data_IF_545879026393
#
_entry.id   IF_545879026393
#
_cell.length_a   1.000
_cell.length_b   1.000
_cell.length_c   1.000
_cell.angle_alpha   90.00
_cell.angle_beta   90.00
_cell.angle_gamma   90.00
#
_symmetry.space_group_name_H-M   'P 1'
#
loop_
_entity.id
_entity.type
_entity.pdbx_description
1 polymer ?
#
# COMPACT_ATOMS: atom_id res chain seq x y z
N UNK A 1 2.42 -17.61 9.17
CA UNK A 1 3.68 -16.98 9.19
C UNK A 1 3.70 -16.15 7.25
N UNK A 2 3.09 -17.21 6.64
CA UNK A 2 2.69 -16.91 5.29
C UNK A 2 2.66 -15.33 4.72
N UNK A 3 1.06 -15.13 5.75
CA UNK A 3 0.72 -13.70 5.39
C UNK A 3 1.79 -12.31 5.26
N UNK A 4 2.73 -12.31 6.44
CA UNK A 4 3.73 -11.20 6.56
C UNK A 4 4.76 -11.42 5.48
N UNK A 5 5.07 -13.23 5.00
CA UNK A 5 5.86 -13.19 3.57
C UNK A 5 5.19 -12.35 2.07
N UNK A 6 3.68 -12.59 1.95
CA UNK A 6 3.14 -12.13 0.99
C UNK A 6 2.93 -10.84 1.08
N UNK A 7 2.66 -10.23 2.42
CA UNK A 7 2.45 -8.60 2.46
C UNK A 7 3.57 -8.21 2.19
N UNK A 8 5.19 -8.50 3.27
CA UNK A 8 6.31 -8.11 2.18
C UNK A 8 6.52 -7.52 1.52
N UNK A 9 6.28 -8.07 -0.14
CA UNK A 9 6.41 -7.08 -1.04
C UNK A 9 5.81 -6.48 -1.57
N UNK A 10 4.53 -6.28 -1.24
CA UNK A 10 3.53 -5.15 -1.18
C UNK A 10 3.74 -3.81 -0.15
N UNK A 11 4.53 -3.92 0.70
CA UNK A 11 4.93 -2.88 1.92
C UNK A 11 6.39 -2.28 0.99
N UNK A 12 7.36 -3.31 0.34
CA UNK A 12 8.59 -2.23 0.13
C UNK A 12 8.13 -1.24 -1.06
N UNK A 13 7.01 -1.35 -1.94
CA UNK A 13 7.25 0.22 -2.93
C UNK A 13 6.57 1.43 -2.48
N UNK A 14 5.32 0.92 -1.23
CA UNK A 14 5.06 1.74 -0.40
C UNK A 14 5.89 2.50 0.27
N UNK A 15 7.00 1.61 1.25
CA UNK A 15 7.83 2.33 1.93
C UNK A 15 9.03 3.49 0.84
N UNK A 16 8.94 2.65 -0.20
CA UNK A 16 10.07 3.01 -1.12
C UNK A 16 9.49 5.06 -1.63
N UNK A 17 8.34 4.98 -2.23
CA UNK A 17 8.01 6.07 -2.71
C UNK A 17 7.84 7.31 -1.62
N UNK A 18 6.90 6.46 -0.41
CA UNK A 18 6.54 7.47 0.57
C UNK A 18 7.59 8.10 1.43
N UNK A 19 9.37 7.06 1.59
CA UNK A 19 10.01 7.84 2.05
C UNK A 19 10.84 8.81 1.15
N UNK A 20 11.08 8.27 -0.46
CA UNK A 20 11.21 9.48 -1.41
C UNK A 20 10.30 11.28 -1.34
N UNK A 21 8.87 10.95 -0.77
CA UNK A 21 8.34 12.13 -0.58
C UNK A 21 8.42 12.98 0.25
N UNK A 22 8.60 12.05 1.34
CA UNK A 22 9.57 12.91 2.83
C UNK A 22 10.41 13.49 2.47
N UNK A 23 11.61 12.58 1.96
CA UNK A 23 13.03 13.38 1.72
C UNK A 23 12.95 14.79 0.84
N UNK A 24 12.21 14.63 -0.63
CA UNK A 24 11.89 15.47 -1.46
C UNK A 24 11.33 16.91 -1.00
N UNK A 25 9.85 16.73 0.22
CA UNK A 25 9.51 17.93 0.94
C UNK A 25 10.57 18.85 1.84
N UNK A 26 11.40 17.85 2.26
CA UNK A 26 12.19 18.70 3.20
C UNK A 26 13.08 19.09 2.30
N UNK A 27 13.69 18.99 0.93
CA UNK A 27 14.47 19.26 -0.30
C UNK A 27 13.49 20.39 -0.83
N UNK A 28 11.95 20.90 -0.56
CA UNK A 28 11.52 21.69 -1.09
C UNK A 28 11.47 22.08 -2.42
N UNK A 29 11.20 20.44 -3.04
CA UNK A 29 11.23 19.56 -4.25
C UNK A 29 9.30 19.29 -4.43
N UNK A 30 8.77 19.34 -5.85
CA UNK A 30 7.56 18.93 -5.96
C UNK A 30 7.69 17.25 -5.70
N UNK A 31 6.66 16.97 -4.93
CA UNK A 31 6.20 15.40 -4.70
C UNK A 31 5.02 15.41 -4.79
N UNK A 32 4.35 15.22 -5.98
CA UNK A 32 2.67 15.42 -6.74
C UNK A 32 2.90 14.33 -7.56
N UNK A 33 4.20 13.67 -7.70
CA UNK A 33 4.06 12.40 -8.25
C UNK A 33 4.21 11.69 -7.56
N UNK A 34 4.77 11.60 -6.54
CA UNK A 34 4.82 10.47 -4.95
C UNK A 34 3.43 10.82 -4.47
N UNK A 35 2.66 11.03 -4.10
CA UNK A 35 1.66 11.13 -4.09
C UNK A 35 0.34 10.69 -4.91
N UNK A 36 0.36 10.95 -5.88
CA UNK A 36 -0.57 10.48 -7.09
C UNK A 36 -0.49 9.06 -7.01
N UNK A 37 1.16 8.68 -6.86
CA UNK A 37 1.25 7.22 -6.90
C UNK A 37 0.66 6.23 -5.42
N UNK A 38 1.27 7.21 -4.60
CA UNK A 38 0.33 6.25 -3.14
C UNK A 38 -1.10 6.85 -3.11
N UNK A 39 -1.32 7.27 -3.38
CA UNK A 39 -3.27 7.91 -3.64
C UNK A 39 -3.79 6.54 -4.54
N UNK A 40 -3.28 6.54 -5.57
CA UNK A 40 -3.83 5.08 -6.72
C UNK A 40 -3.65 3.97 -5.74
N UNK A 41 -2.80 3.34 -4.84
CA UNK A 41 -2.72 2.25 -3.93
C UNK A 41 -3.65 2.29 -2.81
N UNK A 42 -3.95 3.32 -2.73
CA UNK A 42 -5.00 3.21 -1.67
C UNK A 42 -6.09 3.21 -2.24
N UNK A 43 -6.67 4.31 -2.91
CA UNK A 43 -8.15 3.66 -4.16
C UNK A 43 -7.94 2.08 -4.41
N UNK A 44 -6.76 1.57 -4.42
CA UNK A 44 -6.83 0.32 -5.45
C UNK A 44 -7.12 -0.40 -4.02
N UNK A 45 -6.33 -0.29 -2.76
CA UNK A 45 -6.65 -1.19 -1.28
C UNK A 45 -8.12 -0.70 -1.00
N UNK A 46 -8.16 -0.17 -1.08
CA UNK A 46 -10.27 0.31 -0.63
C UNK A 46 -11.02 -0.41 -1.34
N UNK A 47 -10.47 -0.36 -2.95
CA UNK A 47 -11.53 -0.85 -3.65
C UNK A 47 -11.55 -2.77 -3.18
N UNK A 48 -10.23 -3.09 -2.94
CA UNK A 48 -9.81 -4.89 -2.62
C UNK A 48 -9.97 -5.32 -1.62
N UNK A 49 -9.54 -4.28 -0.74
CA UNK A 49 -10.03 -4.91 1.16
C UNK A 49 -11.33 -5.34 1.01
N UNK A 50 -12.48 -5.09 0.79
CA UNK A 50 -13.97 -5.56 0.88
C UNK A 50 -14.15 -7.08 0.41
N UNK A 51 -13.39 -7.26 -0.65
CA UNK A 51 -13.26 -8.57 -1.07
C UNK A 51 -12.58 -10.11 -0.50
N UNK A 52 -11.32 -9.45 -0.54
CA UNK A 52 -10.07 -10.33 0.48
C UNK A 52 -10.28 -10.54 1.76
N UNK A 53 -11.49 -9.11 2.51
CA UNK A 53 -11.95 -9.93 4.08
C UNK A 53 -13.04 -10.45 3.91
N UNK A 54 -14.38 -10.41 2.62
CA UNK A 54 -15.16 -11.55 2.42
C UNK A 54 -14.66 -12.95 2.54
N UNK A 55 -13.75 -13.15 1.60
CA UNK A 55 -12.87 -14.96 1.49
C UNK A 55 -12.15 -14.30 2.19
N UNK A 56 -10.99 -14.36 3.02
CA UNK A 56 -10.78 -14.77 4.28
C UNK A 56 -11.71 -15.14 5.34
N UNK A 57 -12.99 -14.43 5.64
CA UNK A 57 -13.97 -14.64 6.27
C UNK A 57 -14.52 -16.20 6.18
N UNK A 58 -14.66 -16.04 5.09
CA UNK A 58 -15.57 -17.80 4.41
C UNK A 58 -14.46 -18.79 5.05
N UNK A 59 -13.00 -18.63 4.30
CA UNK A 59 -12.20 -19.26 4.70
C UNK A 59 -11.70 -19.69 6.13
N UNK A 60 -11.84 -19.11 6.85
CA UNK A 60 -11.76 -18.85 8.45
C UNK A 60 -13.00 -19.81 9.05
N UNK A 61 -14.12 -20.04 8.26
CA UNK A 61 -15.23 -20.68 8.70
C UNK A 61 -15.47 -22.01 8.47
N UNK A 62 -14.86 -22.10 7.23
CA UNK A 62 -14.81 -23.55 6.77
C UNK A 62 -13.57 -24.39 7.35
#
# INVERSE_FOLDING_TARGET
MLLSLLILPLYIPILIFASSAVSQAQAGLEIDAQLYFLGAILVMSLMVAPFISALSLKISLE
#
